data_IF_039857362591
#
_entry.id   IF_039857362591
#
_cell.length_a   1.000
_cell.length_b   1.000
_cell.length_c   1.000
_cell.angle_alpha   90.00
_cell.angle_beta   90.00
_cell.angle_gamma   90.00
#
_symmetry.space_group_name_H-M   'P 1'
#
loop_
_entity.id
_entity.type
_entity.pdbx_description
1 polymer ?
#
# COMPACT_ATOMS: atom_id res chain seq x y z
N UNK A 1 -5.38 0.10 -18.02
CA UNK A 1 -6.44 1.56 -17.86
C UNK A 1 -5.61 2.54 -18.48
N UNK A 2 -6.59 3.40 -19.20
CA UNK A 2 -6.47 4.53 -20.09
C UNK A 2 -5.27 5.14 -19.41
N UNK A 3 -4.20 6.01 -19.80
CA UNK A 3 -3.75 7.41 -19.36
C UNK A 3 -4.98 8.29 -18.71
N UNK A 4 -5.83 8.59 -19.49
CA UNK A 4 -7.00 9.71 -19.86
C UNK A 4 -7.86 9.44 -17.38
N UNK A 5 -8.10 7.84 -17.78
CA UNK A 5 -8.95 7.43 -16.69
C UNK A 5 -8.01 8.10 -15.44
N UNK A 6 -6.43 7.44 -15.35
CA UNK A 6 -5.82 7.65 -14.12
C UNK A 6 -5.91 9.19 -14.13
N UNK A 7 -5.78 10.06 -15.01
CA UNK A 7 -5.66 11.72 -14.97
C UNK A 7 -6.97 11.66 -14.32
N UNK A 8 -8.21 11.07 -14.71
CA UNK A 8 -9.73 11.93 -14.80
C UNK A 8 -10.15 11.17 -13.00
N UNK A 9 -9.53 9.98 -12.20
CA UNK A 9 -9.35 9.64 -11.24
C UNK A 9 -8.74 10.20 -9.78
N UNK A 10 -7.49 10.75 -10.72
CA UNK A 10 -6.21 11.94 -9.68
C UNK A 10 -7.16 13.24 -9.68
N UNK A 11 -7.89 13.86 -10.25
CA UNK A 11 -8.54 14.89 -10.51
C UNK A 11 -9.92 15.02 -9.14
N UNK A 12 -10.50 13.76 -9.30
CA UNK A 12 -11.48 13.60 -8.55
C UNK A 12 -11.31 13.68 -7.22
N UNK A 13 -9.84 12.62 -7.03
CA UNK A 13 -9.07 12.34 -5.79
C UNK A 13 -8.26 13.89 -4.60
N UNK A 14 -8.07 14.56 -5.60
CA UNK A 14 -7.30 15.89 -5.40
C UNK A 14 -8.52 17.13 -6.12
N UNK A 15 -10.12 17.30 -5.86
CA UNK A 15 -10.72 18.41 -6.04
C UNK A 15 -9.99 19.82 -5.65
N UNK A 16 -9.12 20.06 -5.20
CA UNK A 16 -8.83 21.24 -4.65
C UNK A 16 -7.60 21.81 -5.66
N UNK A 17 -7.40 20.72 -6.52
CA UNK A 17 -5.91 20.91 -7.52
C UNK A 17 -4.76 21.51 -6.69
N UNK A 18 -4.69 21.24 -5.33
CA UNK A 18 -3.18 21.73 -4.89
C UNK A 18 -2.23 20.47 -5.04
N UNK A 19 -1.03 21.06 -5.81
CA UNK A 19 0.03 20.48 -6.07
C UNK A 19 1.22 20.44 -5.04
N UNK A 20 1.69 19.77 -4.15
CA UNK A 20 3.05 20.67 -3.50
C UNK A 20 3.77 20.51 -3.85
N UNK A 21 4.25 19.02 -5.07
CA UNK A 21 4.81 19.05 -6.05
C UNK A 21 4.70 18.05 -7.36
N UNK A 22 5.47 18.00 -7.91
CA UNK A 22 4.96 17.37 -9.65
C UNK A 22 4.45 15.88 -9.72
N UNK A 23 3.37 15.76 -9.94
CA UNK A 23 2.69 14.00 -10.37
C UNK A 23 3.22 13.78 -11.69
N UNK A 24 4.25 12.49 -11.96
CA UNK A 24 4.00 12.15 -13.48
C UNK A 24 3.88 10.96 -13.35
N UNK A 25 2.69 11.03 -14.75
CA UNK A 25 1.98 9.30 -15.19
C UNK A 25 2.91 8.77 -16.47
N UNK A 26 3.27 7.71 -16.35
CA UNK A 26 4.27 7.34 -17.34
C UNK A 26 3.25 6.08 -17.95
N UNK A 27 2.92 6.27 -18.79
CA UNK A 27 1.78 5.89 -20.02
C UNK A 27 2.49 4.59 -20.79
N UNK A 28 2.49 3.78 -20.65
CA UNK A 28 2.87 2.67 -21.77
C UNK A 28 2.55 2.67 -22.86
N UNK A 29 1.08 3.16 -23.44
CA UNK A 29 0.30 3.56 -24.28
C UNK A 29 0.75 4.48 -25.37
N UNK A 30 1.13 5.19 -24.72
CA UNK A 30 2.17 6.73 -25.43
C UNK A 30 3.51 6.52 -25.62
N UNK A 31 3.95 5.52 -24.61
CA UNK A 31 5.57 4.95 -25.08
C UNK A 31 5.53 3.71 -26.45
N UNK A 32 4.27 2.86 -26.49
CA UNK A 32 4.05 2.13 -27.66
C UNK A 32 4.11 3.07 -28.62
N UNK A 33 3.27 3.90 -28.73
CA UNK A 33 2.71 4.96 -29.84
C UNK A 33 4.20 5.60 -30.64
N UNK A 34 5.13 6.13 -29.46
CA UNK A 34 6.12 6.16 -30.09
C UNK A 34 7.45 5.29 -31.00
N UNK A 35 6.81 4.50 -31.20
CA UNK A 35 7.84 2.72 -31.39
C UNK A 35 8.75 2.60 -29.84
N UNK A 36 8.76 2.89 -28.91
CA UNK A 36 9.52 3.31 -27.58
C UNK A 36 9.31 1.37 -27.13
N UNK A 37 9.77 0.90 -26.41
CA UNK A 37 10.18 -0.15 -25.88
C UNK A 37 9.24 -0.13 -24.44
N UNK A 38 8.17 -1.58 -24.32
CA UNK A 38 7.58 -1.69 -23.05
C UNK A 38 8.52 -1.36 -22.12
N UNK A 39 7.74 -0.68 -20.80
CA UNK A 39 8.47 -0.85 -19.24
C UNK A 39 8.71 -1.78 -19.06
N UNK A 40 9.98 -2.18 -18.52
CA UNK A 40 10.36 -3.69 -18.16
C UNK A 40 11.25 -3.86 -17.04
N UNK A 41 11.23 -4.11 -15.89
CA UNK A 41 11.99 -3.85 -15.07
C UNK A 41 13.40 -5.14 -15.14
N UNK A 42 13.00 -6.18 -16.02
CA UNK A 42 13.73 -7.18 -16.50
C UNK A 42 14.62 -7.08 -17.45
N UNK A 43 14.12 -5.54 -18.57
CA UNK A 43 15.07 -4.89 -19.49
C UNK A 43 16.24 -4.08 -18.76
N UNK A 44 17.81 -4.45 -19.00
CA UNK A 44 18.67 -3.21 -18.35
C UNK A 44 18.49 -1.86 -18.64
N UNK A 45 18.56 -2.02 -20.17
CA UNK A 45 18.52 -1.09 -20.55
C UNK A 45 17.40 0.13 -20.78
N UNK A 46 16.05 -0.26 -20.45
CA UNK A 46 14.85 0.56 -20.00
C UNK A 46 15.13 1.09 -18.75
N UNK A 47 16.06 0.32 -17.21
CA UNK A 47 16.19 0.90 -16.09
C UNK A 47 17.07 1.76 -16.14
N UNK A 48 18.49 1.89 -16.82
CA UNK A 48 19.67 2.52 -17.46
C UNK A 48 18.49 4.08 -17.79
N UNK A 49 18.05 3.81 -18.65
CA UNK A 49 16.86 4.95 -19.40
C UNK A 49 16.20 5.37 -18.19
N UNK A 50 14.88 4.75 -17.47
CA UNK A 50 14.13 5.23 -16.49
C UNK A 50 15.23 5.91 -15.50
N UNK A 51 16.06 5.18 -15.11
CA UNK A 51 16.83 5.91 -13.84
C UNK A 51 17.41 7.15 -14.06
N UNK A 52 18.17 7.37 -15.51
CA UNK A 52 18.27 8.28 -16.20
C UNK A 52 17.17 9.91 -15.99
N UNK A 53 16.02 8.94 -16.49
CA UNK A 53 15.31 10.29 -16.62
C UNK A 53 14.26 10.81 -15.38
N UNK A 54 14.83 9.68 -14.13
CA UNK A 54 13.77 9.72 -12.75
C UNK A 54 14.85 11.06 -12.02
N UNK A 55 16.31 10.80 -12.85
CA UNK A 55 17.60 11.75 -11.88
C UNK A 55 17.54 13.12 -12.40
N UNK A 56 17.30 13.35 -14.07
CA UNK A 56 17.25 14.65 -14.62
C UNK A 56 15.85 15.25 -14.69
N UNK A 57 14.72 14.88 -13.80
CA UNK A 57 13.37 15.12 -13.47
C UNK A 57 13.41 15.59 -12.35
N UNK A 58 14.29 15.07 -10.90
CA UNK A 58 14.56 15.34 -9.92
C UNK A 58 13.52 14.65 -9.13
N UNK A 59 12.84 13.50 -9.62
CA UNK A 59 12.14 13.04 -8.98
C UNK A 59 12.83 12.02 -8.14
N UNK A 60 11.90 12.22 -6.52
CA UNK A 60 12.01 11.33 -5.50
C UNK A 60 11.64 10.00 -5.03
N UNK A 61 10.16 10.16 -5.44
CA UNK A 61 9.47 8.82 -5.48
C UNK A 61 9.20 8.37 -6.78
N UNK A 62 9.66 6.91 -6.93
CA UNK A 62 9.09 6.20 -8.07
C UNK A 62 8.23 5.05 -7.72
N UNK A 63 6.86 5.21 -8.35
CA UNK A 63 5.73 3.97 -8.35
C UNK A 63 5.92 3.15 -9.48
N UNK A 64 6.21 1.88 -9.20
CA UNK A 64 5.65 0.63 -10.10
C UNK A 64 4.77 -0.24 -10.03
N UNK A 65 3.65 0.27 -10.50
CA UNK A 65 2.12 -0.93 -10.45
C UNK A 65 2.55 -1.57 -11.94
N UNK A 66 2.44 -3.31 -11.94
CA UNK A 66 2.50 -3.38 -10.46
C UNK A 66 3.82 -4.75 -10.98
N UNK A 67 4.28 -5.30 -10.08
CA UNK A 67 5.67 -6.44 -10.32
C UNK A 67 5.67 -7.19 -11.53
N UNK A 68 4.05 -7.86 -11.41
CA UNK A 68 3.78 -8.75 -12.16
C UNK A 68 3.67 -8.55 -13.67
N UNK A 69 3.36 -7.14 -13.84
CA UNK A 69 3.78 -6.34 -15.05
C UNK A 69 4.95 -5.81 -15.70
N UNK A 70 5.35 -5.62 -14.79
CA UNK A 70 6.91 -4.90 -15.16
C UNK A 70 7.30 -6.10 -15.23
N UNK A 71 7.84 -7.33 -14.59
CA UNK A 71 8.71 -8.04 -14.82
C UNK A 71 8.18 -9.47 -15.73
N UNK A 72 7.52 -9.19 -16.87
CA UNK A 72 7.40 -10.29 -17.43
C UNK A 72 8.36 -11.59 -17.33
N UNK A 73 8.15 -12.82 -17.21
CA UNK A 73 8.90 -13.97 -17.93
C UNK A 73 10.53 -14.52 -16.74
N UNK A 74 10.24 -13.92 -15.41
CA UNK A 74 11.04 -14.03 -14.49
C UNK A 74 10.42 -15.28 -13.71
N UNK A 75 10.81 -16.25 -13.23
CA UNK A 75 10.33 -17.35 -12.67
C UNK A 75 10.03 -16.48 -11.38
N UNK A 76 8.89 -16.44 -10.78
CA UNK A 76 8.98 -15.35 -9.53
C UNK A 76 8.40 -15.67 -8.03
N UNK A 77 9.61 -16.86 -8.04
CA UNK A 77 9.88 -17.85 -7.13
C UNK A 77 11.55 -18.12 -6.84
N UNK A 78 12.38 -17.68 -8.18
CA UNK A 78 13.87 -17.24 -8.38
C UNK A 78 14.12 -16.16 -7.77
N UNK A 79 15.22 -16.38 -6.38
CA UNK A 79 15.90 -15.42 -6.14
C UNK A 79 16.89 -14.76 -7.31
N UNK A 80 17.26 -16.05 -7.84
CA UNK A 80 18.42 -15.31 -8.81
C UNK A 80 17.46 -14.54 -10.10
N UNK A 81 16.50 -15.17 -10.36
CA UNK A 81 15.73 -13.64 -11.18
C UNK A 81 15.39 -12.70 -10.88
N UNK A 82 14.86 -12.59 -9.55
CA UNK A 82 14.75 -11.07 -8.95
C UNK A 82 15.79 -10.50 -8.30
N UNK A 83 17.67 -10.87 -8.55
CA UNK A 83 18.61 -10.30 -8.11
C UNK A 83 18.65 -9.14 -8.85
N UNK A 84 18.88 -8.92 -10.23
CA UNK A 84 18.63 -7.81 -11.23
C UNK A 84 17.87 -6.83 -10.76
N UNK A 85 16.54 -7.19 -10.54
CA UNK A 85 15.44 -6.04 -10.02
C UNK A 85 16.11 -5.44 -8.55
N UNK A 86 16.16 -6.40 -7.86
CA UNK A 86 16.68 -6.07 -6.39
C UNK A 86 17.52 -5.03 -6.47
N UNK A 87 19.07 -5.27 -7.02
CA UNK A 87 20.21 -4.38 -7.36
C UNK A 87 20.00 -3.17 -7.85
N UNK A 88 18.71 -3.25 -9.06
CA UNK A 88 18.28 -1.57 -9.18
C UNK A 88 17.47 -0.80 -8.67
N UNK A 89 16.62 -1.41 -7.35
CA UNK A 89 16.20 -1.07 -6.27
C UNK A 89 16.92 -0.12 -5.72
N UNK A 90 17.89 -0.98 -5.32
CA UNK A 90 18.74 -0.48 -3.99
C UNK A 90 19.83 0.53 -4.83
N UNK A 91 20.25 0.37 -5.96
CA UNK A 91 20.32 1.85 -7.06
C UNK A 91 19.47 3.22 -6.97
N UNK A 92 18.73 2.90 -6.98
CA UNK A 92 18.02 4.04 -7.09
C UNK A 92 17.62 4.43 -5.62
N UNK A 93 17.69 3.64 -4.17
CA UNK A 93 17.94 4.12 -3.21
C UNK A 93 19.41 5.11 -2.32
N UNK A 94 20.36 4.75 -3.52
CA UNK A 94 21.57 5.16 -3.19
C UNK A 94 21.73 6.27 -4.14
N UNK A 95 21.15 6.46 -4.65
CA UNK A 95 20.29 7.77 -5.71
C UNK A 95 19.16 8.52 -4.68
N UNK A 96 18.82 8.44 -3.53
CA UNK A 96 18.00 9.17 -3.09
C UNK A 96 16.69 9.13 -3.49
N UNK A 97 16.38 7.95 -4.03
CA UNK A 97 14.85 7.79 -5.07
C UNK A 97 14.26 6.41 -4.01
N UNK A 98 13.19 7.48 -3.11
CA UNK A 98 12.29 6.05 -3.10
C UNK A 98 11.55 5.12 -4.00
N UNK A 99 12.05 3.98 -3.61
CA UNK A 99 10.83 2.89 -4.66
C UNK A 99 9.60 2.73 -4.59
N UNK A 100 8.33 2.39 -4.85
CA UNK A 100 7.37 1.88 -4.57
C UNK A 100 6.68 0.74 -5.20
N UNK A 101 6.44 -0.50 -4.76
CA UNK A 101 6.35 -1.83 -5.64
C UNK A 101 5.06 -2.06 -5.06
N UNK A 102 3.96 -2.04 -5.73
CA UNK A 102 2.67 -2.52 -6.14
C UNK A 102 2.91 -4.18 -6.27
N UNK A 103 2.38 -5.01 -5.38
CA UNK A 103 2.34 -6.71 -6.06
C UNK A 103 1.06 -7.27 -5.20
N UNK A 104 0.80 -8.51 -5.98
CA UNK A 104 -0.72 -8.68 -5.55
C UNK A 104 0.08 -9.64 -4.39
N UNK A 105 -1.37 -10.15 -3.34
CA UNK A 105 -0.85 -10.89 -2.65
C UNK A 105 -0.86 -12.53 -3.03
N UNK A 106 -0.53 -13.60 -2.66
CA UNK A 106 -0.84 -14.95 -2.89
C UNK A 106 -2.36 -15.62 -2.65
N UNK A 107 -2.35 -16.72 -2.86
CA UNK A 107 -4.08 -17.13 -2.34
C UNK A 107 -4.12 -17.36 -0.68
N UNK A 108 -3.11 -17.70 -0.03
CA UNK A 108 -3.26 -17.39 1.48
C UNK A 108 -2.76 -16.13 2.04
N UNK A 109 -3.08 -15.24 1.14
CA UNK A 109 -2.95 -13.33 1.71
C UNK A 109 -1.65 -13.16 2.16
N UNK A 110 -0.58 -13.86 2.08
CA UNK A 110 0.99 -13.61 1.88
C UNK A 110 1.71 -13.14 0.74
N UNK A 111 2.79 -12.18 1.16
CA UNK A 111 3.56 -12.05 -0.30
C UNK A 111 3.58 -13.22 -1.43
N UNK A 112 3.31 -12.73 -2.33
CA UNK A 112 3.53 -13.39 -3.82
C UNK A 112 5.17 -13.59 -4.17
N UNK A 113 5.49 -14.75 -4.71
CA UNK A 113 6.64 -15.09 -5.35
C UNK A 113 7.78 -15.44 -3.99
N UNK A 114 8.62 -15.25 -4.45
CA UNK A 114 9.83 -15.51 -3.68
C UNK A 114 10.22 -14.24 -2.12
N UNK A 115 10.65 -14.92 -1.08
CA UNK A 115 10.63 -14.04 -0.02
C UNK A 115 11.94 -12.70 -0.02
N UNK A 116 12.80 -13.42 -1.21
CA UNK A 116 13.78 -12.64 -1.41
C UNK A 116 13.79 -11.01 -2.06
N UNK A 117 12.31 -10.71 -2.15
CA UNK A 117 11.67 -9.88 -2.69
C UNK A 117 11.45 -8.33 -1.41
N UNK A 118 11.65 -9.46 -0.07
CA UNK A 118 11.42 -8.71 0.83
C UNK A 118 12.75 -8.25 1.65
N UNK A 119 14.08 -8.79 1.36
CA UNK A 119 15.01 -9.29 1.79
C UNK A 119 15.49 -7.25 1.82
N UNK A 120 15.52 -6.66 1.13
CA UNK A 120 16.14 -4.99 1.09
C UNK A 120 14.86 -3.63 1.27
N UNK A 121 13.44 -4.64 1.39
CA UNK A 121 12.34 -3.67 1.38
C UNK A 121 12.89 -2.97 2.70
N UNK A 122 12.27 -1.73 3.41
CA UNK A 122 12.49 -1.51 4.65
C UNK A 122 10.88 -1.63 5.08
N UNK A 123 9.77 -1.03 4.14
CA UNK A 123 8.46 -1.56 4.62
C UNK A 123 7.62 -2.17 3.39
N UNK A 124 6.83 -3.01 4.08
CA UNK A 124 5.52 -3.55 3.65
C UNK A 124 4.60 -3.65 4.28
N UNK A 125 3.45 -2.87 3.20
CA UNK A 125 2.50 -2.68 3.72
C UNK A 125 1.30 -3.89 2.89
N UNK A 126 0.21 -4.39 3.84
CA UNK A 126 -1.02 -4.94 3.17
C UNK A 126 -2.07 -4.22 3.44
N UNK A 127 -2.80 -4.55 2.17
CA UNK A 127 -4.10 -3.64 2.54
C UNK A 127 -5.21 -4.79 2.44
N UNK A 128 -6.11 -4.96 3.48
CA UNK A 128 -6.79 -6.16 4.22
C UNK A 128 -8.44 -5.19 3.93
N UNK A 129 -8.88 -6.21 3.50
CA UNK A 129 -10.36 -5.79 3.94
C UNK A 129 -10.90 -5.83 5.19
N UNK A 130 -11.88 -4.60 5.97
CA UNK A 130 -11.99 -4.81 7.07
C UNK A 130 -13.45 -5.60 7.65
N UNK A 131 -13.51 -5.92 9.05
CA UNK A 131 -14.68 -7.15 9.27
C UNK A 131 -15.60 -6.44 8.68
N UNK A 132 -16.61 -7.61 8.43
CA UNK A 132 -17.86 -7.06 7.45
C UNK A 132 -18.10 -5.96 6.23
N UNK A 133 -16.74 -6.19 5.33
CA UNK A 133 -16.81 -5.54 4.16
C UNK A 133 -17.89 -6.24 3.29
N UNK A 134 -18.62 -5.34 2.75
CA UNK A 134 -19.35 -5.33 1.81
C UNK A 134 -18.80 -5.35 -0.05
N UNK A 135 -19.04 -5.52 -1.35
CA UNK A 135 -18.39 -5.09 -2.10
C UNK A 135 -19.11 -3.76 -2.39
N UNK A 136 -19.99 -3.65 -2.60
CA UNK A 136 -20.86 -2.39 -2.54
C UNK A 136 -20.17 -1.04 -1.45
N UNK A 137 -19.18 -1.14 -0.48
CA UNK A 137 -18.86 -0.18 0.34
C UNK A 137 -17.39 0.47 -0.51
N UNK A 138 -17.28 -0.38 -1.57
CA UNK A 138 -15.84 0.51 -2.28
C UNK A 138 -14.38 0.62 -2.16
N UNK A 139 -14.12 1.37 -2.11
CA UNK A 139 -12.01 1.35 -1.40
C UNK A 139 -12.02 1.87 -0.15
N UNK A 140 -12.50 0.37 0.62
CA UNK A 140 -12.72 0.09 2.26
C UNK A 140 -11.87 -0.72 2.51
N UNK A 141 -10.33 -0.53 2.97
CA UNK A 141 -9.72 -1.41 3.32
C UNK A 141 -8.58 -0.84 4.78
N UNK A 142 -7.63 -1.98 5.42
CA UNK A 142 -7.19 -1.55 6.58
C UNK A 142 -5.40 -1.82 6.33
N UNK A 143 -4.93 -0.42 6.23
CA UNK A 143 -3.51 -0.40 5.77
C UNK A 143 -2.42 -0.97 7.02
N UNK A 144 -2.11 -2.40 7.04
CA UNK A 144 -1.24 -3.10 8.23
C UNK A 144 0.34 -3.22 7.83
N UNK A 145 1.35 -2.77 8.58
CA UNK A 145 2.84 -3.14 8.21
C UNK A 145 3.04 -4.37 8.53
N UNK A 146 3.29 -5.07 7.67
CA UNK A 146 3.90 -6.74 7.85
C UNK A 146 5.34 -6.48 8.34
N UNK A 147 6.00 -5.64 7.38
CA UNK A 147 7.27 -5.26 7.71
C UNK A 147 7.74 -3.85 8.07
N UNK A 148 8.63 -4.23 8.58
CA UNK A 148 8.57 -2.11 9.32
C UNK A 148 10.29 -2.40 9.71
N UNK A 149 11.76 -1.45 9.08
CA UNK A 149 12.63 -1.35 9.25
C UNK A 149 12.66 -0.01 9.41
N UNK A 150 12.38 0.78 10.72
CA UNK A 150 12.13 2.24 10.89
C UNK A 150 12.91 2.52 12.09
N UNK A 151 13.29 4.21 12.13
CA UNK A 151 14.44 3.88 13.69
C UNK A 151 13.16 3.93 15.03
N UNK A 152 13.96 3.71 16.18
CA UNK A 152 12.84 3.95 17.54
C UNK A 152 12.02 4.43 17.30
N UNK A 153 12.63 5.50 17.43
CA UNK A 153 11.34 6.88 17.61
C UNK A 153 9.97 7.30 16.73
N UNK A 154 10.39 6.32 15.53
CA UNK A 154 9.19 6.29 14.52
C UNK A 154 8.14 4.97 14.88
N UNK A 155 8.75 4.55 15.71
CA UNK A 155 7.95 2.55 15.73
C UNK A 155 6.45 2.93 16.16
N UNK A 156 6.08 4.16 17.00
CA UNK A 156 4.97 4.74 17.62
C UNK A 156 3.78 5.05 15.97
N UNK A 157 4.34 5.14 15.39
CA UNK A 157 3.67 5.73 14.18
C UNK A 157 3.41 4.58 12.66
N UNK A 158 3.80 3.37 13.39
CA UNK A 158 3.76 1.98 13.01
C UNK A 158 2.53 1.45 13.22
N UNK A 159 1.26 2.14 12.94
CA UNK A 159 -0.07 1.80 13.04
C UNK A 159 -1.28 1.39 12.19
N UNK A 160 -2.15 0.49 11.98
CA UNK A 160 -2.92 -0.09 10.87
C UNK A 160 -3.96 1.47 11.25
N UNK A 161 -4.18 1.33 9.68
CA UNK A 161 -5.27 2.96 10.02
C UNK A 161 -6.17 2.41 8.36
N UNK A 162 -7.21 2.40 8.92
CA UNK A 162 -8.49 2.16 7.96
C UNK A 162 -8.83 3.46 7.20
N UNK A 163 -8.62 3.17 5.44
CA UNK A 163 -9.05 3.90 5.50
C UNK A 163 -10.91 4.21 3.89
N UNK A 164 -11.25 4.93 3.82
CA UNK A 164 -12.50 4.51 3.34
C UNK A 164 -13.00 5.90 2.68
N UNK A 165 -12.81 5.49 1.80
CA UNK A 165 -13.11 6.54 0.57
C UNK A 165 -14.95 6.77 0.18
N UNK A 166 -14.94 8.15 0.15
CA UNK A 166 -16.62 8.45 0.06
C UNK A 166 -16.63 9.51 -0.78
N UNK A 167 -18.11 9.77 -1.10
CA UNK A 167 -17.97 10.39 -2.22
C UNK A 167 -19.37 11.88 -1.20
N UNK A 168 -18.47 13.39 -1.49
CA UNK A 168 -19.24 14.01 -0.56
C UNK A 168 -19.30 15.42 -2.01
N UNK A 169 -20.37 15.95 -2.26
CA UNK A 169 -21.26 16.75 -3.03
C UNK A 169 -20.46 16.50 -4.75
N UNK A 170 -20.18 15.41 -4.71
CA UNK A 170 -19.59 14.80 -6.05
C UNK A 170 -18.04 14.53 -6.41
N UNK A 171 -17.35 14.53 -5.12
CA UNK A 171 -16.05 14.60 -4.71
C UNK A 171 -15.53 13.70 -4.00
N UNK A 172 -14.59 12.58 -4.49
CA UNK A 172 -13.91 11.80 -3.49
C UNK A 172 -13.31 12.50 -2.18
N UNK A 173 -13.30 11.74 -1.41
CA UNK A 173 -12.69 12.12 -0.20
C UNK A 173 -12.36 10.75 0.63
N UNK A 174 -11.24 10.80 1.27
CA UNK A 174 -10.54 9.76 1.90
C UNK A 174 -10.67 10.27 3.50
N UNK A 175 -11.69 9.37 3.94
CA UNK A 175 -11.76 8.99 5.82
C UNK A 175 -10.71 8.07 6.13
N UNK A 176 -9.94 8.24 7.56
CA UNK A 176 -9.65 7.46 7.74
C UNK A 176 -9.58 7.52 9.33
N UNK A 177 -9.46 6.36 9.72
CA UNK A 177 -9.48 6.51 11.44
C UNK A 177 -8.02 5.17 11.76
N UNK A 178 -7.81 5.54 12.79
CA UNK A 178 -7.15 4.03 13.82
C UNK A 178 -7.77 2.90 13.97
N UNK A 179 -7.24 2.03 13.59
CA UNK A 179 -8.24 0.44 14.58
C UNK A 179 -7.80 0.57 15.89
N UNK A 180 -6.93 0.61 16.20
CA UNK A 180 -7.22 0.67 17.95
C UNK A 180 -7.94 1.20 18.51
N UNK A 181 -8.27 2.53 17.98
CA UNK A 181 -8.97 3.28 18.70
C UNK A 181 -10.43 2.81 17.97
N UNK A 182 -11.08 2.45 16.90
CA UNK A 182 -12.30 1.54 16.60
C UNK A 182 -12.37 0.45 17.13
N UNK A 183 -11.29 -0.50 17.50
CA UNK A 183 -11.63 -1.92 18.40
C UNK A 183 -11.84 -1.40 19.58
N UNK A 184 -11.24 -0.44 20.23
CA UNK A 184 -11.47 0.59 21.94
C UNK A 184 -13.33 0.74 21.92
N UNK A 185 -13.32 1.73 21.13
CA UNK A 185 -14.59 2.18 21.09
C UNK A 185 -15.73 1.09 21.48
N UNK A 186 -15.56 -0.11 20.25
CA UNK A 186 -16.40 -0.96 19.91
C UNK A 186 -16.55 -1.80 20.83
N UNK A 187 -15.44 -2.07 21.20
CA UNK A 187 -15.28 -2.93 22.66
C UNK A 187 -16.08 -2.34 23.76
N UNK A 188 -16.04 -1.00 24.57
CA UNK A 188 -16.93 -0.37 25.16
C UNK A 188 -18.36 -0.09 25.00
N UNK A 189 -18.61 0.03 23.65
CA UNK A 189 -19.98 -0.21 22.84
C UNK A 189 -20.89 -1.47 23.31
N UNK A 190 -20.15 -2.53 23.14
CA UNK A 190 -20.51 -3.88 23.22
C UNK A 190 -20.83 -3.89 24.58
N UNK A 191 -19.76 -3.96 25.78
CA UNK A 191 -19.69 -4.11 27.07
C UNK A 191 -20.95 -3.53 27.43
N UNK A 192 -21.03 -2.15 27.05
CA UNK A 192 -22.40 -1.34 27.77
C UNK A 192 -23.50 -1.61 27.25
N UNK A 193 -24.03 -2.47 25.86
CA UNK A 193 -24.73 -3.25 25.92
C UNK A 193 -25.10 -4.48 26.55
N UNK A 194 -24.24 -4.46 27.51
CA UNK A 194 -24.40 -6.33 28.02
C UNK A 194 -23.93 -7.17 27.52
N UNK A 195 -22.70 -7.36 26.20
CA UNK A 195 -22.68 -8.41 25.61
C UNK A 195 -21.62 -9.00 26.35
N UNK A 196 -21.37 -10.11 26.33
CA UNK A 196 -20.47 -11.29 26.91
C UNK A 196 -18.84 -10.95 26.32
N UNK A 197 -17.98 -11.40 26.70
CA UNK A 197 -16.60 -11.29 26.58
C UNK A 197 -16.09 -12.40 25.04
N UNK A 198 -17.20 -14.05 25.06
CA UNK A 198 -17.48 -14.56 24.42
C UNK A 198 -17.45 -14.09 22.81
N UNK A 199 -18.59 -13.05 22.75
CA UNK A 199 -19.53 -12.77 21.61
C UNK A 199 -18.55 -11.74 20.72
N UNK A 200 -18.50 -10.61 22.16
CA UNK A 200 -17.07 -9.84 21.37
C UNK A 200 -15.65 -9.89 20.85
N UNK A 201 -15.17 -11.22 21.42
CA UNK A 201 -13.85 -11.66 20.91
C UNK A 201 -14.41 -12.54 19.61
N UNK A 202 -15.21 -13.22 19.23
CA UNK A 202 -15.56 -13.72 18.33
C UNK A 202 -16.11 -12.47 16.99
N UNK A 203 -16.45 -11.50 17.52
CA UNK A 203 -17.21 -10.37 16.44
C UNK A 203 -15.92 -9.85 15.83
N UNK A 204 -15.26 -9.22 16.83
CA UNK A 204 -14.08 -8.50 16.99
C UNK A 204 -12.52 -8.92 16.35
N UNK A 205 -12.62 -10.13 16.65
CA UNK A 205 -11.53 -11.07 16.53
C UNK A 205 -10.42 -10.84 16.88
N UNK A 206 -10.42 -10.50 18.44
CA UNK A 206 -9.89 -10.33 19.54
C UNK A 206 -9.88 -11.13 20.84
N UNK A 207 -8.73 -11.04 20.81
CA UNK A 207 -8.70 -12.09 22.99
C UNK A 207 -9.64 -11.42 23.81
N UNK A 208 -9.71 -12.66 24.75
CA UNK A 208 -11.08 -12.08 25.77
C UNK A 208 -9.89 -11.61 27.19
N UNK A 209 -8.84 -11.56 26.77
CA UNK A 209 -7.44 -10.74 27.75
C UNK A 209 -7.39 -9.08 27.28
N UNK A 210 -7.68 -8.79 25.77
CA UNK A 210 -7.80 -7.51 25.36
C UNK A 210 -8.65 -6.91 25.61
N UNK A 211 -9.98 -7.92 25.51
CA UNK A 211 -11.31 -6.75 25.80
C UNK A 211 -11.23 -6.50 27.37
N UNK A 212 -10.46 -7.24 28.44
CA UNK A 212 -10.60 -7.24 30.04
C UNK A 212 -9.60 -5.98 29.95
N UNK A 213 -7.79 -5.85 29.16
CA UNK A 213 -7.39 -4.71 29.25
C UNK A 213 -8.18 -3.21 28.57
N UNK A 214 -8.68 -3.29 27.16
CA UNK A 214 -9.46 -2.16 27.28
C UNK A 214 -10.58 -1.60 28.14
N UNK A 215 -11.35 -2.62 28.79
CA UNK A 215 -12.24 -2.16 29.79
C UNK A 215 -11.37 -1.48 30.83
N UNK A 216 -10.47 -1.90 31.42
CA UNK A 216 -9.81 -1.29 32.63
C UNK A 216 -9.29 -0.36 32.22
N UNK A 217 -8.65 0.33 30.96
CA UNK A 217 -8.32 1.65 30.39
C UNK A 217 -9.02 2.69 30.05
N UNK A 218 -10.57 2.00 30.17
CA UNK A 218 -12.09 2.79 29.87
C UNK A 218 -12.45 3.50 30.85
N UNK A 219 -11.93 3.15 32.16
CA UNK A 219 -12.54 3.60 33.65
C UNK A 219 -11.29 4.47 33.92
N UNK A 220 -10.45 5.10 33.49
CA UNK A 220 -9.33 6.20 33.41
C UNK A 220 -9.92 7.33 33.25
#
# INVERSE_FOLDING_TARGET
>A
MAIQDIQQRYRQLNPSGEEKAPLYFYSEAYANHLGLPRASLVNQEWRDNFKSVLLSMGVKIAVFDNIASLAPGIDENSKKDWDPINQYLLDLRFNGITSVLLHHVNKEGGQRGTSAREDNIDLSVMLKQPSGYLPESGADFIASFSKARVAYADLNKLQDVRFTLTEMDGDLTWEWRNVKAEIKQEVLRMIDQGMDYKDIASELGISKGRISQIKAEGKK
#
